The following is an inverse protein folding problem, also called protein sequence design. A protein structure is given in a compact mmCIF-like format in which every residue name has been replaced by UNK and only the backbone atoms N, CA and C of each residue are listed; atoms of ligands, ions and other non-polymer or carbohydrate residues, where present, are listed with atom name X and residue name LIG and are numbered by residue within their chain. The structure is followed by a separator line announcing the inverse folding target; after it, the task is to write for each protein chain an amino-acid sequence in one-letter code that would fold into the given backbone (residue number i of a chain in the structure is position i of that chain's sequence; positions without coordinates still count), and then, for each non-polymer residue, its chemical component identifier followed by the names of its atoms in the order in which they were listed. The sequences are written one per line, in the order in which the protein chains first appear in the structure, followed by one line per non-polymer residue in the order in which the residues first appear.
data_IF_198024184612
#
_entry.id   IF_198024184612
#
_cell.length_a   1.000
_cell.length_b   1.000
_cell.length_c   1.000
_cell.angle_alpha   90.00
_cell.angle_beta   90.00
_cell.angle_gamma   90.00
#
_symmetry.space_group_name_H-M   'P 1'
#
loop_
_entity.id
_entity.type
_entity.pdbx_description
1 polymer ?
#
# COMPACT_ATOMS: atom_id res chain seq x y z
N UNK A 1 -25.24 12.42 -6.60
CA UNK A 1 -24.93 10.72 -6.72
C UNK A 1 -23.47 10.89 -7.73
N UNK A 2 -22.77 10.47 -6.82
CA UNK A 2 -21.27 9.93 -7.13
C UNK A 2 -21.21 8.77 -8.22
N UNK A 3 -20.36 9.06 -9.27
CA UNK A 3 -20.32 8.17 -10.73
C UNK A 3 -20.20 7.03 -10.76
N UNK A 4 -20.14 6.13 -9.01
CA UNK A 4 -20.19 4.66 -9.30
C UNK A 4 -21.75 4.24 -8.09
N UNK A 5 -22.48 5.36 -7.26
CA UNK A 5 -23.15 4.99 -6.96
C UNK A 5 -24.41 4.03 -6.80
N UNK A 6 -24.21 4.13 -8.45
CA UNK A 6 -25.33 2.89 -8.96
C UNK A 6 -24.97 1.88 -9.16
N UNK A 7 -23.45 1.66 -9.43
CA UNK A 7 -22.98 0.19 -9.62
C UNK A 7 -22.96 -0.50 -8.27
N UNK A 8 -24.05 -0.91 -7.31
CA UNK A 8 -23.86 -1.48 -6.14
C UNK A 8 -23.63 -3.02 -6.48
N UNK A 9 -23.12 -3.46 -7.65
CA UNK A 9 -23.20 -5.00 -7.96
C UNK A 9 -22.23 -5.30 -8.37
N UNK A 10 -21.05 -4.10 -8.91
CA UNK A 10 -19.98 -4.58 -9.22
C UNK A 10 -18.52 -4.89 -8.37
N UNK A 11 -18.35 -5.77 -9.20
CA UNK A 11 -17.52 -6.64 -8.01
C UNK A 11 -15.50 -6.20 -8.54
N UNK A 12 -15.39 -6.06 -9.69
CA UNK A 12 -14.51 -5.88 -10.34
C UNK A 12 -14.11 -4.44 -11.07
N UNK A 13 -13.59 -3.61 -10.79
CA UNK A 13 -13.20 -2.21 -11.02
C UNK A 13 -11.78 -1.65 -11.45
N UNK A 14 -11.28 -1.83 -12.89
CA UNK A 14 -10.39 -1.35 -12.98
C UNK A 14 -10.19 0.43 -13.37
N UNK A 15 -9.26 1.04 -13.06
CA UNK A 15 -9.45 2.50 -13.46
C UNK A 15 -7.73 2.83 -13.53
N UNK A 16 -7.13 1.67 -13.85
CA UNK A 16 -5.62 1.53 -13.99
C UNK A 16 -5.40 1.98 -15.80
N UNK A 17 -3.87 2.88 -15.68
CA UNK A 17 -3.53 3.65 -17.18
C UNK A 17 -4.10 4.67 -17.17
N UNK A 18 -4.59 5.53 -16.59
CA UNK A 18 -5.68 6.26 -16.80
C UNK A 18 -4.83 7.98 -16.22
N UNK A 19 -5.24 9.51 -15.68
CA UNK A 19 -4.48 10.38 -15.45
C UNK A 19 -4.84 10.97 -14.58
N UNK A 20 -5.36 9.75 -13.49
CA UNK A 20 -6.19 10.55 -11.94
C UNK A 20 -5.15 11.05 -11.28
N UNK A 21 -5.49 12.12 -10.77
CA UNK A 21 -4.41 12.80 -9.41
C UNK A 21 -4.87 12.95 -8.57
N UNK A 22 -5.95 12.83 -8.08
CA UNK A 22 -6.72 12.73 -6.70
C UNK A 22 -8.08 11.62 -6.84
N UNK A 23 -8.59 11.40 -6.10
CA UNK A 23 -9.90 10.49 -5.64
C UNK A 23 -10.81 11.29 -5.34
N UNK A 24 -12.01 11.90 -5.17
CA UNK A 24 -13.17 12.14 -4.61
C UNK A 24 -13.38 11.22 -3.13
N UNK A 25 -13.21 11.88 -2.13
CA UNK A 25 -13.44 11.41 -1.05
C UNK A 25 -15.41 10.53 -1.32
N UNK A 26 -15.16 9.40 -0.48
CA UNK A 26 -16.15 8.41 -0.95
C UNK A 26 -16.75 7.66 -2.00
N UNK A 27 -16.06 7.76 -3.05
CA UNK A 27 -16.05 7.89 -4.24
C UNK A 27 -16.37 6.40 -4.60
N UNK A 28 -16.07 5.43 -3.95
CA UNK A 28 -15.97 3.89 -3.70
C UNK A 28 -17.16 3.29 -2.44
N UNK A 29 -17.88 4.56 -1.97
CA UNK A 29 -18.24 3.82 -0.39
C UNK A 29 -19.55 3.08 -1.03
N UNK A 30 -20.19 2.77 -2.08
CA UNK A 30 -21.58 1.81 -2.45
C UNK A 30 -20.94 0.84 -3.20
N UNK A 31 -19.63 0.63 -3.39
CA UNK A 31 -18.95 -0.57 -3.74
C UNK A 31 -18.96 -1.71 -2.94
N UNK A 32 -19.76 -1.91 -2.05
CA UNK A 32 -19.87 -2.49 -0.82
C UNK A 32 -19.56 -4.06 -1.52
N UNK A 33 -19.42 -4.85 -2.36
CA UNK A 33 -19.44 -5.99 -2.91
C UNK A 33 -17.98 -6.21 -4.16
N UNK A 34 -17.36 -4.88 -3.92
CA UNK A 34 -16.71 -5.52 -5.04
C UNK A 34 -14.71 -5.82 -4.30
N UNK A 35 -13.97 -6.82 -5.21
CA UNK A 35 -13.69 -7.89 -4.72
C UNK A 35 -12.21 -7.24 -5.66
N UNK A 36 -11.83 -6.84 -6.78
CA UNK A 36 -10.80 -6.21 -6.85
C UNK A 36 -11.01 -4.59 -7.25
N UNK A 37 -9.83 -3.50 -6.84
CA UNK A 37 -9.77 -2.36 -7.20
C UNK A 37 -8.10 -2.01 -8.02
N UNK A 38 -8.05 -1.78 -9.17
CA UNK A 38 -7.16 -1.40 -10.08
C UNK A 38 -7.22 0.06 -9.81
N UNK A 39 -6.24 0.70 -9.40
CA UNK A 39 -5.75 1.99 -9.84
C UNK A 39 -4.43 2.43 -9.99
N UNK A 40 -3.51 1.29 -10.72
CA UNK A 40 -2.27 1.59 -11.08
C UNK A 40 -1.97 2.35 -11.99
N UNK A 41 -0.63 2.64 -12.60
CA UNK A 41 -0.39 3.43 -13.26
C UNK A 41 -1.58 4.93 -13.65
N UNK A 42 -1.53 5.67 -12.48
CA UNK A 42 -2.18 6.74 -12.41
C UNK A 42 -1.22 8.30 -12.05
N UNK A 43 -1.75 9.06 -11.63
CA UNK A 43 -1.08 10.01 -11.29
C UNK A 43 -1.10 10.59 -9.45
N UNK A 44 -1.90 9.37 -8.77
CA UNK A 44 -2.52 10.04 -7.01
C UNK A 44 -1.69 10.00 -6.60
N UNK A 45 -1.33 11.48 -5.39
CA UNK A 45 -0.12 12.12 -4.53
C UNK A 45 -0.74 11.84 -3.35
N UNK A 46 -2.02 11.23 -2.90
CA UNK A 46 -2.47 11.09 -1.71
C UNK A 46 -3.78 10.45 -1.94
N UNK A 47 -4.10 9.44 -0.96
CA UNK A 47 -5.49 8.29 -0.34
C UNK A 47 -6.15 9.78 0.31
N UNK A 48 -7.41 9.73 0.01
CA UNK A 48 -8.30 10.45 0.91
C UNK A 48 -8.60 9.33 2.37
N UNK A 49 -8.61 9.57 3.26
CA UNK A 49 -8.86 8.83 4.18
C UNK A 49 -9.98 8.65 4.06
N UNK A 50 -10.18 7.24 4.84
CA UNK A 50 -11.23 6.31 4.85
C UNK A 50 -11.33 5.56 3.41
N UNK A 51 -10.63 6.34 1.99
CA UNK A 51 -11.07 5.95 0.57
C UNK A 51 -11.53 4.01 0.74
N UNK A 52 -11.16 2.97 1.44
CA UNK A 52 -11.52 1.92 1.34
C UNK A 52 -12.38 1.41 2.03
N UNK A 53 -13.30 1.89 3.17
CA UNK A 53 -13.61 1.99 4.46
C UNK A 53 -14.88 0.85 4.33
N UNK A 54 -15.55 0.68 3.05
CA UNK A 54 -16.75 0.35 2.37
C UNK A 54 -16.18 -1.14 1.59
N UNK A 55 -14.84 -1.14 1.04
CA UNK A 55 -14.43 -2.18 0.38
C UNK A 55 -14.12 -3.73 1.41
N UNK A 56 -15.15 -4.11 1.75
CA UNK A 56 -14.73 -5.11 3.32
C UNK A 56 -14.96 -6.56 2.56
N UNK A 57 -15.12 -6.61 1.05
CA UNK A 57 -15.01 -7.59 0.59
C UNK A 57 -13.89 -7.45 -0.52
N UNK A 58 -12.83 -6.47 -0.44
CA UNK A 58 -12.37 -6.46 -1.54
C UNK A 58 -10.66 -7.19 -1.24
N UNK A 59 -10.30 -8.27 -2.10
CA UNK A 59 -9.34 -9.18 -2.18
C UNK A 59 -7.88 -8.60 -2.54
N UNK A 60 -7.96 -8.41 -3.79
CA UNK A 60 -7.12 -7.30 -4.36
C UNK A 60 -6.89 -5.16 -5.04
N UNK A 61 -6.17 -4.90 -4.32
CA UNK A 61 -5.68 -3.62 -4.26
C UNK A 61 -4.80 -3.26 -4.78
N UNK A 62 -4.63 -2.74 -6.32
CA UNK A 62 -3.61 -2.59 -6.93
C UNK A 62 -3.15 -0.67 -7.26
N UNK A 63 -2.10 -0.15 -6.34
CA UNK A 63 -1.95 1.04 -6.35
C UNK A 63 -0.73 1.54 -7.07
N UNK A 64 -0.13 0.26 -7.70
CA UNK A 64 1.16 0.74 -8.27
C UNK A 64 1.43 1.68 -9.27
N UNK A 65 2.60 2.16 -9.55
CA UNK A 65 3.08 3.44 -10.51
C UNK A 65 1.82 4.14 -10.29
N UNK A 66 2.57 5.17 -9.34
CA UNK A 66 1.76 6.47 -9.27
C UNK A 66 2.93 7.20 -8.52
N UNK A 67 2.00 8.15 -7.76
CA UNK A 67 3.21 9.24 -6.87
C UNK A 67 2.89 9.25 -5.48
N UNK A 68 2.18 8.46 -4.86
CA UNK A 68 1.81 8.14 -3.62
C UNK A 68 3.36 8.54 -2.83
N UNK A 69 3.30 9.68 -1.88
CA UNK A 69 4.29 9.93 -0.94
C UNK A 69 4.07 9.59 0.22
N UNK A 70 3.16 9.24 0.71
CA UNK A 70 2.51 8.78 1.96
C UNK A 70 0.81 8.17 2.07
N UNK A 71 0.94 7.47 2.84
CA UNK A 71 -0.52 6.59 3.27
C UNK A 71 -0.90 7.27 4.64
N UNK A 72 -2.62 7.39 4.63
CA UNK A 72 -3.13 8.17 5.60
C UNK A 72 -3.30 6.59 6.59
N UNK A 73 -3.20 7.00 7.69
CA UNK A 73 -3.52 6.13 9.07
C UNK A 73 -4.67 5.55 8.49
N UNK A 74 -4.63 4.41 9.32
CA UNK A 74 -5.67 2.88 8.85
C UNK A 74 -6.30 2.94 7.76
N UNK A 75 -5.84 3.31 6.04
CA UNK A 75 -6.44 3.29 5.28
C UNK A 75 -6.84 2.03 4.84
N UNK A 76 -6.23 0.68 5.33
CA UNK A 76 -6.12 -0.64 5.03
C UNK A 76 -7.00 -1.16 5.97
N UNK A 77 -7.52 -0.47 7.22
CA UNK A 77 -7.84 -1.26 8.32
C UNK A 77 -9.34 -2.02 8.11
N UNK A 78 -9.79 -1.97 7.49
CA UNK A 78 -11.20 -2.74 6.83
C UNK A 78 -11.11 -3.96 5.95
N UNK A 79 -9.92 -4.20 4.95
CA UNK A 79 -9.76 -4.65 4.14
C UNK A 79 -9.05 -6.11 4.85
N UNK A 80 -9.87 -6.96 5.45
CA UNK A 80 -9.85 -8.28 6.57
C UNK A 80 -9.08 -9.28 5.44
N UNK A 81 -9.92 -9.00 4.20
CA UNK A 81 -10.11 -10.41 3.37
C UNK A 81 -9.22 -10.00 1.82
N UNK A 82 -8.52 -8.38 2.06
CA UNK A 82 -7.34 -8.62 1.26
C UNK A 82 -6.10 -9.25 1.20
N UNK A 83 -5.85 -10.03 -0.26
CA UNK A 83 -5.13 -11.42 -0.40
C UNK A 83 -3.62 -10.47 -1.06
N UNK A 84 -4.00 -9.35 -2.04
CA UNK A 84 -2.88 -8.92 -2.86
C UNK A 84 -2.68 -7.38 -3.06
N UNK A 85 -1.64 -6.69 -2.85
CA UNK A 85 -1.73 -5.28 -2.26
C UNK A 85 -0.51 -5.05 -2.98
N UNK A 86 -0.48 -3.91 -4.15
CA UNK A 86 -0.07 -3.62 -4.45
C UNK A 86 0.71 -1.88 -4.32
N UNK A 87 1.99 -2.01 -3.82
CA UNK A 87 2.25 -0.59 -3.60
C UNK A 87 3.78 0.07 -4.17
N UNK A 88 4.36 -1.30 -4.83
CA UNK A 88 5.61 -0.94 -5.83
C UNK A 88 5.54 0.47 -6.82
N UNK A 89 6.66 1.24 -7.20
CA UNK A 89 6.50 2.03 -7.96
C UNK A 89 6.02 2.81 -7.53
N UNK A 90 6.48 3.86 -6.32
CA UNK A 90 5.55 5.34 -5.69
C UNK A 90 6.62 6.27 -5.12
N UNK A 91 6.22 6.96 -4.62
CA UNK A 91 6.92 7.67 -3.88
C UNK A 91 7.10 7.12 -2.29
N UNK A 92 6.62 6.59 -1.86
CA UNK A 92 6.63 5.98 -0.25
C UNK A 92 8.13 6.10 0.39
N UNK A 93 8.31 6.83 1.42
CA UNK A 93 9.40 6.83 2.54
C UNK A 93 9.29 5.92 3.41
N UNK A 94 8.15 5.99 4.16
CA UNK A 94 7.72 5.05 5.12
C UNK A 94 6.52 4.45 4.98
N UNK A 95 6.17 3.48 6.05
CA UNK A 95 4.58 2.92 6.19
C UNK A 95 4.04 3.82 7.52
N UNK A 96 3.12 3.97 7.84
CA UNK A 96 2.48 4.23 9.05
C UNK A 96 1.74 3.52 9.74
N UNK A 97 2.60 3.46 11.17
CA UNK A 97 2.51 2.25 12.12
C UNK A 97 1.32 1.28 11.96
N UNK A 98 1.19 0.21 11.97
CA UNK A 98 0.09 -0.49 12.07
C UNK A 98 -0.82 -0.99 11.12
N UNK A 99 -0.10 -0.14 9.45
CA UNK A 99 -0.92 0.15 8.37
C UNK A 99 -1.32 -1.40 7.62
N UNK A 100 -1.08 -2.37 7.75
CA UNK A 100 -0.83 -4.14 7.44
C UNK A 100 -1.10 -4.59 8.56
N UNK A 101 -1.44 -4.31 10.00
CA UNK A 101 -1.92 -5.05 11.35
C UNK A 101 -3.11 -6.08 11.13
N UNK A 102 -4.08 -5.21 10.32
CA UNK A 102 -5.67 -5.90 10.25
C UNK A 102 -5.56 -6.56 8.38
N UNK A 103 -4.61 -7.08 8.00
CA UNK A 103 -4.54 -7.16 6.59
C UNK A 103 -4.40 -9.35 6.89
N UNK A 104 -5.06 -9.70 7.85
CA UNK A 104 -5.09 -11.50 7.92
C UNK A 104 -5.18 -12.46 6.74
N UNK A 105 -5.94 -11.50 5.65
CA UNK A 105 -5.44 -13.23 4.60
C UNK A 105 -4.48 -12.39 3.39
N UNK A 106 -3.21 -11.42 3.85
CA UNK A 106 -2.63 -11.02 2.82
C UNK A 106 -1.76 -12.30 2.15
N UNK A 107 -1.27 -12.52 0.88
CA UNK A 107 -0.26 -13.72 0.70
C UNK A 107 0.42 -12.64 0.09
N UNK A 108 0.42 -11.88 -0.68
CA UNK A 108 1.49 -11.18 -1.46
C UNK A 108 1.18 -10.00 -1.31
N UNK A 109 2.26 -9.09 -1.08
CA UNK A 109 2.27 -7.56 -0.89
C UNK A 109 4.02 -7.48 -2.03
N UNK A 110 3.23 -6.12 -2.98
CA UNK A 110 4.77 -5.74 -3.47
C UNK A 110 4.93 -4.08 -2.85
N UNK A 111 6.56 -3.84 -2.86
CA UNK A 111 7.01 -3.15 -2.13
C UNK A 111 8.43 -2.17 -2.93
N UNK A 112 8.98 -2.93 -3.67
CA UNK A 112 9.81 -2.64 -4.50
C UNK A 112 9.57 -1.15 -5.09
N UNK A 113 10.70 -0.67 -5.53
CA UNK A 113 10.92 0.70 -5.78
C UNK A 113 9.76 1.86 -5.16
N UNK A 114 10.31 2.20 -4.23
CA UNK A 114 10.03 3.24 -3.36
C UNK A 114 11.10 3.53 -2.81
N UNK A 115 11.75 4.75 -2.48
CA UNK A 115 12.66 5.40 -1.92
C UNK A 115 12.04 5.52 -0.39
N UNK A 116 12.48 4.28 0.18
CA UNK A 116 12.72 4.04 1.69
C UNK A 116 13.63 4.90 2.44
N UNK A 117 12.94 5.67 3.36
CA UNK A 117 13.51 6.65 4.10
C UNK A 117 14.36 6.02 5.42
N UNK A 118 15.59 5.06 5.21
CA UNK A 118 16.05 3.83 6.14
C UNK A 118 16.64 4.71 7.21
N UNK A 119 17.22 5.92 6.95
CA UNK A 119 17.62 6.84 8.43
C UNK A 119 16.41 7.28 9.19
N UNK A 120 15.39 7.58 9.02
CA UNK A 120 14.22 8.18 9.94
C UNK A 120 13.73 6.77 10.68
N UNK A 121 13.56 7.09 11.86
CA UNK A 121 12.70 6.00 13.01
C UNK A 121 11.47 5.78 12.58
N UNK A 122 10.57 5.79 11.46
CA UNK A 122 9.30 5.57 11.26
C UNK A 122 9.54 4.22 10.15
N UNK A 123 10.12 4.14 9.80
CA UNK A 123 10.57 3.14 9.00
C UNK A 123 10.71 1.62 9.64
N UNK A 124 10.91 1.84 11.08
CA UNK A 124 11.05 0.60 11.87
C UNK A 124 9.71 -0.23 11.45
N UNK A 125 8.20 0.26 11.75
CA UNK A 125 7.33 -0.67 11.49
C UNK A 125 7.16 -1.61 10.51
N UNK A 126 7.79 -0.74 9.23
CA UNK A 126 7.88 -1.41 7.91
C UNK A 126 9.10 -2.35 7.92
N UNK A 127 10.46 -2.35 8.41
CA UNK A 127 11.42 -3.13 8.58
C UNK A 127 10.85 -4.14 9.53
N UNK A 128 10.37 -4.45 10.61
CA UNK A 128 10.11 -5.14 11.50
C UNK A 128 9.14 -6.75 10.53
N UNK A 129 8.07 -5.59 10.30
CA UNK A 129 6.75 -6.05 9.34
C UNK A 129 7.17 -7.32 8.67
N UNK A 130 8.10 -6.60 7.36
CA UNK A 130 8.78 -7.61 6.69
C UNK A 130 9.61 -8.73 7.03
N UNK A 131 10.20 -8.12 8.21
CA UNK A 131 10.90 -9.11 8.60
C UNK A 131 10.45 -10.55 9.50
N UNK A 132 8.85 -10.16 9.91
CA UNK A 132 8.26 -11.44 10.67
C UNK A 132 7.11 -12.09 9.28
N UNK A 133 7.62 -10.97 8.37
CA UNK A 133 6.55 -11.73 7.34
C UNK A 133 7.15 -12.39 5.89
N UNK A 134 8.03 -12.54 5.77
CA UNK A 134 9.23 -12.55 4.62
C UNK A 134 8.90 -13.53 3.56
N UNK A 135 7.74 -14.35 3.78
CA UNK A 135 6.93 -15.24 2.80
C UNK A 135 5.82 -14.40 1.88
N UNK A 136 5.18 -13.27 2.23
CA UNK A 136 4.27 -12.60 2.05
C UNK A 136 5.27 -11.10 0.68
N UNK A 137 6.13 -11.12 1.34
CA UNK A 137 6.67 -9.80 0.17
C UNK A 137 7.06 -10.89 -1.10
N UNK A 138 6.89 -10.18 -2.48
CA UNK A 138 6.93 -10.70 -3.11
C UNK A 138 7.73 -9.38 -4.53
N UNK A 139 8.59 -9.95 -5.16
CA UNK A 139 8.93 -9.29 -6.72
C UNK A 139 8.07 -9.30 -7.65
N UNK A 140 7.95 -10.45 -7.98
CA UNK A 140 7.26 -11.46 -8.98
C UNK A 140 6.32 -12.38 -8.96
N UNK A 141 5.58 -12.72 -9.67
CA UNK A 141 4.06 -13.36 -9.48
C UNK A 141 4.83 -15.14 -9.24
N UNK A 142 6.20 -15.10 -8.65
CA UNK A 142 6.38 -16.83 -8.21
C UNK A 142 7.12 -16.75 -7.40
N UNK A 143 7.76 -15.73 -6.91
CA UNK A 143 8.67 -16.30 -5.21
C UNK A 143 8.79 -15.18 -4.40
N UNK A 144 9.10 -15.47 -3.18
CA UNK A 144 9.08 -14.16 -2.21
C UNK A 144 10.38 -13.86 -1.97
N UNK A 145 10.89 -12.36 -2.21
CA UNK A 145 11.91 -11.58 -2.08
C UNK A 145 11.43 -10.67 -1.02
N UNK A 146 11.87 -11.13 0.09
CA UNK A 146 11.74 -9.87 1.27
C UNK A 146 12.74 -8.64 1.05
N UNK A 147 13.92 -9.10 0.28
CA UNK A 147 14.56 -8.18 0.57
C UNK A 147 14.40 -7.26 -0.79
N UNK A 148 13.48 -6.71 -1.54
CA UNK A 148 12.73 -6.44 -2.79
C UNK A 148 12.58 -4.60 -2.02
N UNK A 149 12.48 -4.78 -1.40
CA UNK A 149 12.17 -3.09 -0.47
C UNK A 149 13.54 -3.00 0.21
N UNK A 150 14.32 -1.88 -0.27
CA UNK A 150 15.24 -1.18 -0.59
C UNK A 150 15.57 0.15 -0.17
N UNK A 151 16.82 0.40 0.88
CA UNK A 151 16.63 1.69 1.24
C UNK A 151 17.26 2.35 0.44
N UNK A 152 16.61 3.79 0.18
CA UNK A 152 17.17 4.75 -0.19
C UNK A 152 18.42 5.10 0.40
N UNK A 153 19.75 5.73 -1.26
CA UNK A 153 20.59 6.01 -0.29
C UNK A 153 22.04 4.62 -0.31
N UNK A 154 20.87 3.63 0.39
CA UNK A 154 21.93 2.70 0.65
C UNK A 154 22.31 1.40 -0.42
N UNK A 155 20.52 1.12 -0.53
CA UNK A 155 20.54 0.07 -1.06
C UNK A 155 20.43 -1.19 -0.27
N UNK A 156 20.31 -1.39 0.43
CA UNK A 156 19.96 -1.75 1.82
C UNK A 156 18.50 -2.65 1.91
N UNK A 157 18.68 -4.04 2.11
CA UNK A 157 16.97 -4.41 2.19
C UNK A 157 16.22 -3.68 3.80
N UNK A 158 15.54 -3.04 3.71
CA UNK A 158 14.85 -2.63 4.51
C UNK A 158 14.50 -3.63 5.81
N UNK A 159 14.42 -4.60 5.83
CA UNK A 159 14.35 -6.08 6.86
C UNK A 159 15.04 -5.61 7.26
N UNK A 160 16.67 -4.88 7.23
CA UNK A 160 17.67 -5.30 7.69
C UNK A 160 17.64 -4.02 9.13
N UNK A 161 16.89 -3.19 8.57
CA UNK A 161 16.87 -1.90 9.50
C UNK A 161 16.77 -2.36 10.97
N UNK A 162 17.51 -2.11 11.79
CA UNK A 162 17.12 -1.79 13.12
C UNK A 162 17.02 -0.26 13.49
N UNK A 163 17.02 -0.34 15.23
CA UNK A 163 16.87 0.65 15.98
C UNK A 163 18.23 1.48 15.82
N UNK A 164 19.08 0.65 16.01
CA UNK A 164 21.07 1.90 15.95
C UNK A 164 21.23 1.88 15.18
N UNK A 165 20.38 2.10 13.49
CA UNK A 165 20.17 2.80 12.70
C UNK A 165 20.17 4.20 12.12
N UNK A 166 18.75 3.89 13.09
CA UNK A 166 17.84 4.81 12.82
C UNK A 166 18.04 5.81 13.76
N UNK A 167 17.10 7.30 13.56
CA UNK A 167 17.03 7.85 14.60
C UNK A 167 16.00 9.46 14.30
N UNK A 168 15.11 9.22 15.35
CA UNK A 168 14.11 10.44 14.84
C UNK A 168 13.90 12.00 14.72
N UNK A 169 15.60 12.30 15.14
CA UNK A 169 15.81 13.48 14.50
C UNK A 169 16.25 13.22 12.94
N UNK A 170 16.12 12.42 12.56
CA UNK A 170 16.71 12.02 11.17
C UNK A 170 14.82 11.78 10.22
N UNK A 171 14.31 12.04 10.80
CA UNK A 171 12.63 12.46 10.51
C UNK A 171 12.50 13.75 9.73
N UNK A 172 11.59 13.99 8.36
CA UNK A 172 11.90 15.14 7.84
C UNK A 172 10.27 16.33 9.12
#
# INVERSE_FOLDING_TARGET
PGVFDRLVNLQRLWLNNNQLTSLPTGVFDKLTGLTLLDLGKNQLRVLPEGAFDQLVNLQELWLYNNKLTALPAGVFDKLTLLTGLGLHDNQLKSIPRGAFDNLKSLTHILLYNNPWDCACSDILYLSRWISQHPGVVIKTYLNADPDSARCSGTNTPVRAVTEASTSPSKCP
#
